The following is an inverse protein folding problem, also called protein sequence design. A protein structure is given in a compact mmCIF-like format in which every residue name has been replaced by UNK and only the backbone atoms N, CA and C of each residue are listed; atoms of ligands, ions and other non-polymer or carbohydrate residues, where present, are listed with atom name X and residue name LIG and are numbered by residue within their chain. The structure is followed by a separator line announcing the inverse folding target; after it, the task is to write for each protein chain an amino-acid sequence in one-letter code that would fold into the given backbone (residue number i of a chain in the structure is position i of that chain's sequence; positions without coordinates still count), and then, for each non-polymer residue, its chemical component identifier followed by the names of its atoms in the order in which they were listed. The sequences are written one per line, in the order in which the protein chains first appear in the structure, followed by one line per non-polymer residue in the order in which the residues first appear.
data_IF_451820528505
#
_entry.id   IF_451820528505
#
_cell.length_a   1.000
_cell.length_b   1.000
_cell.length_c   1.000
_cell.angle_alpha   90.00
_cell.angle_beta   90.00
_cell.angle_gamma   90.00
#
_symmetry.space_group_name_H-M   'P 1'
#
loop_
_entity.id
_entity.type
_entity.pdbx_description
1 polymer ?
#
# COMPACT_ATOMS: atom_id res chain seq x y z
N UNK A 1 -5.54 -13.62 -8.94
CA UNK A 1 -6.42 -13.13 -8.09
C UNK A 1 -6.05 -11.77 -8.07
N UNK A 2 -7.00 -10.61 -7.79
CA UNK A 2 -6.52 -8.88 -7.45
C UNK A 2 -7.76 -9.00 -6.52
N UNK A 3 -7.53 -8.16 -5.05
CA UNK A 3 -8.09 -7.25 -4.26
C UNK A 3 -8.83 -6.38 -4.75
N UNK A 4 -9.89 -6.20 -4.24
CA UNK A 4 -10.68 -5.21 -3.77
C UNK A 4 -10.20 -4.33 -2.88
N UNK A 5 -10.55 -3.02 -3.18
CA UNK A 5 -10.06 -1.73 -2.20
C UNK A 5 -11.50 -1.82 -1.36
N UNK A 6 -11.44 -2.16 -0.06
CA UNK A 6 -12.47 -1.63 1.07
C UNK A 6 -11.78 -1.26 2.35
N UNK A 7 -12.98 -0.90 3.54
CA UNK A 7 -12.52 -1.06 4.71
C UNK A 7 -12.19 -3.09 5.39
N UNK A 8 -11.81 -2.80 6.45
CA UNK A 8 -11.59 -4.51 6.82
C UNK A 8 -13.00 -5.01 7.57
N UNK A 9 -13.03 -5.72 6.68
CA UNK A 9 -14.57 -6.44 6.63
C UNK A 9 -14.73 -7.48 7.97
N UNK A 10 -15.67 -7.40 8.30
CA UNK A 10 -16.13 -7.68 10.13
C UNK A 10 -16.31 -9.30 9.45
N UNK A 11 -16.37 -10.40 10.57
CA UNK A 11 -16.59 -11.43 10.98
C UNK A 11 -15.78 -12.58 10.27
N UNK A 12 -16.00 -13.58 11.06
CA UNK A 12 -14.81 -14.98 11.00
C UNK A 12 -14.52 -15.95 9.70
N UNK A 13 -16.04 -15.42 8.84
CA UNK A 13 -15.01 -15.95 7.19
C UNK A 13 -14.27 -15.59 6.58
N UNK A 14 -13.38 -14.74 7.24
CA UNK A 14 -12.46 -14.26 6.90
C UNK A 14 -10.88 -14.55 7.26
N UNK A 15 -10.02 -15.24 6.54
CA UNK A 15 -8.48 -14.56 7.05
C UNK A 15 -8.05 -13.83 6.72
N UNK A 16 -6.89 -13.05 7.80
CA UNK A 16 -6.68 -11.65 7.59
C UNK A 16 -4.91 -11.87 7.01
N UNK A 17 -4.52 -11.71 6.28
CA UNK A 17 -3.07 -11.15 6.09
C UNK A 17 -2.56 -10.11 6.26
N UNK A 18 -1.20 -10.20 6.27
CA UNK A 18 -0.52 -8.83 6.12
C UNK A 18 -0.65 -8.47 4.91
N UNK A 19 -0.71 -7.20 4.22
CA UNK A 19 -0.17 -6.55 3.12
C UNK A 19 1.11 -5.82 3.32
N UNK A 20 1.84 -6.71 1.77
CA UNK A 20 3.35 -6.35 1.75
C UNK A 20 3.52 -5.63 0.82
N UNK A 21 4.29 -4.32 1.07
CA UNK A 21 5.05 -3.72 -0.61
C UNK A 21 5.99 -3.87 -1.09
N UNK A 22 5.52 -4.72 -1.89
CA UNK A 22 6.60 -5.11 -2.83
C UNK A 22 6.08 -4.96 -4.63
N UNK A 23 6.82 -6.46 -5.00
CA UNK A 23 6.25 -6.61 -6.52
C UNK A 23 5.65 -8.15 -6.55
N UNK A 24 4.20 -8.35 -6.86
CA UNK A 24 3.77 -9.40 -7.31
C UNK A 24 4.64 -10.36 -8.02
N UNK A 25 4.46 -11.72 -7.58
CA UNK A 25 4.82 -12.74 -8.62
C UNK A 25 4.23 -13.81 -8.34
N UNK A 26 4.11 -14.46 -9.14
CA UNK A 26 3.90 -15.95 -9.22
C UNK A 26 4.68 -16.55 -10.36
N UNK A 27 5.32 -17.73 -9.34
CA UNK A 27 6.63 -19.15 -9.17
C UNK A 27 6.01 -20.08 -9.29
N UNK A 28 6.19 -20.72 -11.05
CA UNK A 28 6.22 -22.04 -10.96
C UNK A 28 7.46 -23.09 -11.11
N UNK A 29 7.59 -24.02 -10.30
CA UNK A 29 8.48 -24.92 -9.83
C UNK A 29 8.09 -26.29 -10.62
N UNK A 30 9.17 -26.92 -11.43
CA UNK A 30 9.06 -27.86 -12.08
C UNK A 30 10.06 -28.76 -12.29
N UNK A 31 10.18 -29.83 -11.27
CA UNK A 31 11.61 -30.52 -11.20
C UNK A 31 12.70 -30.08 -10.55
N UNK A 32 12.28 -29.33 -10.15
CA UNK A 32 13.48 -28.25 -9.24
C UNK A 32 13.71 -26.78 -10.11
N UNK A 33 13.33 -26.77 -11.44
CA UNK A 33 13.78 -25.88 -12.51
C UNK A 33 12.62 -24.73 -11.83
N UNK A 34 13.01 -23.47 -11.97
CA UNK A 34 12.35 -22.16 -11.67
C UNK A 34 12.37 -21.35 -12.54
N UNK A 35 10.60 -20.79 -12.92
CA UNK A 35 10.30 -19.33 -13.82
C UNK A 35 9.10 -18.58 -12.46
N UNK A 36 9.62 -17.30 -13.06
CA UNK A 36 8.93 -16.15 -12.06
C UNK A 36 8.71 -15.49 -13.04
N UNK A 37 7.20 -15.09 -13.23
CA UNK A 37 6.10 -14.06 -13.77
C UNK A 37 5.82 -13.23 -12.97
N UNK A 38 6.25 -11.92 -13.36
CA UNK A 38 5.03 -10.65 -12.92
C UNK A 38 3.77 -10.97 -13.29
N UNK A 39 3.65 -9.85 -12.01
CA UNK A 39 2.01 -10.13 -12.14
C UNK A 39 1.61 -10.05 -13.93
N UNK A 40 1.67 -9.35 -14.66
CA UNK A 40 1.34 -8.73 -16.28
C UNK A 40 1.76 -10.06 -17.13
N UNK A 41 2.51 -10.98 -16.28
CA UNK A 41 2.76 -12.31 -17.51
C UNK A 41 4.07 -12.40 -17.80
N UNK A 42 5.19 -11.00 -17.50
CA UNK A 42 6.13 -10.71 -18.25
C UNK A 42 7.32 -11.87 -17.08
N UNK A 43 8.36 -12.38 -17.82
CA UNK A 43 9.41 -13.89 -17.08
C UNK A 43 10.50 -12.54 -16.60
N UNK A 44 10.37 -12.59 -15.62
CA UNK A 44 11.43 -11.93 -14.34
C UNK A 44 12.65 -12.56 -13.87
N UNK A 45 12.69 -14.24 -13.95
CA UNK A 45 13.73 -14.85 -13.64
C UNK A 45 15.21 -14.36 -13.74
N UNK A 46 15.51 -13.97 -14.46
CA UNK A 46 16.89 -13.00 -14.66
C UNK A 46 16.99 -11.79 -14.18
N UNK A 47 16.27 -11.28 -13.28
CA UNK A 47 16.06 -10.29 -12.75
C UNK A 47 16.22 -10.31 -11.03
N UNK A 48 15.55 -11.89 -10.41
CA UNK A 48 15.71 -12.59 -9.75
C UNK A 48 16.23 -13.76 -9.39
N UNK A 49 17.50 -14.30 -9.30
CA UNK A 49 18.19 -15.31 -9.65
C UNK A 49 18.64 -15.98 -8.32
N UNK A 50 18.16 -15.40 -7.28
CA UNK A 50 18.42 -15.97 -5.82
C UNK A 50 16.98 -17.04 -5.62
N UNK A 51 16.04 -16.43 -6.07
CA UNK A 51 14.45 -16.81 -5.83
C UNK A 51 14.79 -17.99 -6.70
N UNK A 52 15.56 -18.57 -8.04
CA UNK A 52 15.51 -20.00 -8.29
C UNK A 52 15.61 -21.31 -7.58
N UNK A 53 16.76 -20.85 -6.28
CA UNK A 53 16.71 -21.82 -5.57
C UNK A 53 15.49 -22.23 -4.30
N UNK A 54 14.23 -21.47 -4.90
CA UNK A 54 13.03 -22.31 -4.18
C UNK A 54 12.83 -23.68 -4.50
N UNK A 55 13.24 -23.92 -5.86
CA UNK A 55 13.17 -25.33 -6.70
C UNK A 55 13.84 -26.97 -5.43
N UNK A 56 14.50 -26.30 -4.69
CA UNK A 56 15.03 -27.10 -3.49
C UNK A 56 14.73 -27.05 -2.55
N UNK A 57 14.04 -26.55 -2.31
CA UNK A 57 13.20 -26.60 -0.63
C UNK A 57 11.82 -26.29 -0.73
N UNK A 58 11.47 -26.28 -1.52
CA UNK A 58 9.96 -27.30 -2.24
C UNK A 58 9.43 -28.52 -1.86
N UNK A 59 8.76 -28.90 -0.88
CA UNK A 59 8.45 -30.42 -1.12
C UNK A 59 7.43 -30.68 -2.26
N UNK A 60 7.44 -30.78 -3.40
CA UNK A 60 6.60 -30.70 -4.18
C UNK A 60 7.64 -30.98 -5.60
N UNK A 61 7.32 -31.69 -6.42
CA UNK A 61 8.09 -32.00 -7.87
C UNK A 61 7.45 -30.92 -9.06
N UNK A 62 6.36 -30.11 -8.92
CA UNK A 62 5.57 -29.50 -9.30
C UNK A 62 4.71 -28.50 -8.72
N UNK A 63 4.69 -27.19 -8.64
CA UNK A 63 3.93 -26.25 -7.73
C UNK A 63 3.91 -24.92 -8.63
N UNK A 64 2.61 -24.21 -8.46
CA UNK A 64 2.44 -22.94 -8.71
C UNK A 64 2.42 -22.20 -7.81
N UNK A 65 2.92 -21.25 -6.59
CA UNK A 65 3.11 -20.38 -6.01
C UNK A 65 2.49 -18.79 -6.38
N UNK A 66 1.85 -18.05 -5.62
CA UNK A 66 1.40 -16.96 -5.63
C UNK A 66 1.95 -16.15 -4.48
N UNK A 67 2.54 -14.66 -4.69
CA UNK A 67 3.40 -14.25 -3.49
C UNK A 67 3.94 -12.58 -3.87
N UNK A 68 4.38 -12.16 -2.88
CA UNK A 68 4.72 -10.56 -3.02
C UNK A 68 6.57 -10.98 -3.07
N UNK A 69 7.33 -10.56 -4.71
CA UNK A 69 8.94 -10.32 -4.09
C UNK A 69 8.86 -9.09 -2.84
N UNK A 70 9.93 -9.46 -1.51
CA UNK A 70 10.08 -7.88 -0.75
C UNK A 70 11.30 -7.80 -1.08
N UNK A 71 12.00 -6.79 -0.96
CA UNK A 71 13.35 -6.27 -0.24
C UNK A 71 13.16 -5.69 1.29
N UNK A 72 13.42 -5.83 2.27
CA UNK A 72 13.45 -5.59 3.26
C UNK A 72 14.32 -3.87 3.74
N UNK A 73 13.88 -3.47 4.51
CA UNK A 73 15.16 -2.08 4.99
C UNK A 73 15.71 -2.88 6.11
N UNK A 74 16.49 -1.66 6.74
CA UNK A 74 17.44 -2.00 8.04
C UNK A 74 16.61 -2.30 9.54
N UNK A 75 15.08 -2.33 9.25
CA UNK A 75 14.49 -2.83 10.64
C UNK A 75 13.47 -3.92 9.96
N UNK A 76 13.55 -4.08 8.92
CA UNK A 76 13.21 -5.97 8.74
C UNK A 76 11.63 -5.76 7.71
N UNK A 77 11.53 -4.28 7.63
CA UNK A 77 10.31 -3.97 6.95
C UNK A 77 9.90 -4.53 5.38
N UNK A 78 9.36 -4.39 4.34
CA UNK A 78 9.18 -4.63 3.04
C UNK A 78 9.15 -2.78 2.66
N UNK A 79 10.43 -2.46 1.66
CA UNK A 79 10.35 -1.48 1.41
C UNK A 79 10.34 -1.71 -0.02
N UNK A 80 9.40 -1.05 -0.98
CA UNK A 80 9.35 -1.16 -2.78
C UNK A 80 10.16 0.29 -2.87
N UNK A 81 10.35 0.94 -2.53
CA UNK A 81 11.62 2.09 -2.43
C UNK A 81 13.22 1.15 -2.98
N UNK A 82 13.36 0.68 -1.76
CA UNK A 82 14.53 -0.35 -1.81
C UNK A 82 14.69 -1.50 -3.00
N UNK A 83 13.36 -1.96 -3.31
CA UNK A 83 13.38 -3.26 -4.32
C UNK A 83 13.32 -2.34 -5.37
N UNK A 84 12.75 -1.48 -5.81
CA UNK A 84 13.22 -0.40 -7.38
C UNK A 84 14.36 -0.49 -7.60
N UNK A 85 15.81 -0.35 -6.63
CA UNK A 85 16.66 -0.62 -7.26
C UNK A 85 17.35 -2.02 -8.06
N UNK A 86 16.37 -2.88 -7.88
CA UNK A 86 16.45 -4.23 -8.92
C UNK A 86 15.67 -3.98 -10.79
N UNK A 87 15.84 -2.32 -10.92
CA UNK A 87 14.90 -1.78 -12.10
C UNK A 87 15.88 -1.85 -12.65
N UNK A 88 15.91 -2.04 -14.58
CA UNK A 88 14.83 -2.93 -15.06
C UNK A 88 14.58 -4.22 -15.04
N UNK A 89 13.58 -4.92 -15.15
CA UNK A 89 12.87 -6.59 -14.78
C UNK A 89 13.68 -7.85 -15.63
N UNK A 90 14.29 -6.87 -16.48
CA UNK A 90 14.54 -8.24 -17.28
C UNK A 90 16.32 -8.83 -17.51
N UNK A 91 17.12 -7.83 -16.52
CA UNK A 91 18.93 -8.06 -16.58
C UNK A 91 18.71 -8.57 -15.18
N UNK A 92 19.97 -9.73 -15.49
CA UNK A 92 20.82 -10.47 -13.89
C UNK A 92 21.13 -9.09 -13.57
N UNK A 93 20.91 -8.34 -12.09
CA UNK A 93 21.94 -7.44 -11.46
C UNK A 93 23.25 -7.78 -11.58
N UNK A 94 23.92 -7.47 -11.20
CA UNK A 94 25.76 -7.64 -10.15
C UNK A 94 25.80 -8.11 -9.45
N UNK A 95 26.59 -8.63 -8.73
CA UNK A 95 27.07 -9.24 -7.36
C UNK A 95 27.00 -8.50 -6.24
N UNK A 96 26.95 -7.25 -6.55
CA UNK A 96 27.19 -6.12 -5.29
C UNK A 96 25.87 -5.72 -5.13
N UNK A 97 25.02 -5.51 -6.39
CA UNK A 97 23.36 -5.12 -5.90
C UNK A 97 22.91 -6.30 -5.54
N UNK A 98 22.59 -7.41 -5.99
CA UNK A 98 22.50 -8.95 -5.33
C UNK A 98 22.61 -8.72 -3.54
N UNK A 99 23.69 -8.70 -3.57
CA UNK A 99 23.90 -8.49 -1.66
C UNK A 99 23.53 -7.03 -1.41
N UNK A 100 23.32 -5.92 -1.41
CA UNK A 100 22.86 -4.61 -0.96
C UNK A 100 21.41 -4.71 -0.93
N UNK A 101 20.67 -5.58 -1.93
CA UNK A 101 19.08 -5.43 -2.16
C UNK A 101 18.58 -6.83 -1.87
N UNK A 102 19.12 -7.81 -1.03
CA UNK A 102 17.99 -8.98 -1.06
C UNK A 102 17.17 -8.58 -0.66
N UNK A 103 16.59 -10.02 -1.87
CA UNK A 103 14.92 -10.04 -1.88
C UNK A 103 14.45 -11.73 -1.40
N UNK A 104 12.80 -11.45 -1.04
CA UNK A 104 12.11 -13.17 -0.32
C UNK A 104 11.09 -13.19 -0.91
N UNK A 105 10.21 -14.01 -1.62
CA UNK A 105 9.18 -13.98 -2.00
C UNK A 105 8.21 -14.37 -0.47
N UNK A 106 7.70 -13.43 -0.09
CA UNK A 106 6.15 -13.97 0.71
C UNK A 106 5.28 -14.69 0.21
N UNK A 107 5.15 -15.94 -0.07
CA UNK A 107 4.15 -16.43 -0.71
C UNK A 107 3.08 -16.67 0.30
N UNK A 108 1.46 -16.07 -0.29
CA UNK A 108 0.60 -16.21 -0.16
C UNK A 108 -0.34 -17.03 -0.35
N UNK A 109 -0.48 -17.68 -1.10
CA UNK A 109 -1.52 -18.97 -1.71
C UNK A 109 -0.55 -19.78 -2.41
N UNK A 110 -1.18 -20.96 -3.14
CA UNK A 110 -0.74 -21.95 -3.79
C UNK A 110 -2.17 -22.55 -5.25
N UNK A 111 -2.06 -22.26 -6.09
CA UNK A 111 -2.77 -22.53 -7.21
C UNK A 111 -2.43 -23.95 -7.87
N UNK A 112 -1.57 -24.96 -7.90
CA UNK A 112 -1.11 -25.70 -8.40
C UNK A 112 -0.41 -26.49 -7.16
N UNK A 113 -0.31 -27.72 -7.18
CA UNK A 113 0.78 -28.61 -6.77
C UNK A 113 1.00 -30.01 -6.96
N UNK A 114 1.66 -30.58 -6.85
CA UNK A 114 1.64 -32.02 -7.27
C UNK A 114 1.11 -32.49 -8.67
N UNK A 115 0.62 -31.93 -9.08
CA UNK A 115 -0.34 -31.87 -10.63
C UNK A 115 -1.57 -32.01 -10.40
N UNK A 116 -2.04 -31.55 -9.10
CA UNK A 116 -3.26 -31.10 -9.10
C UNK A 116 -3.44 -29.54 -9.09
N UNK A 117 -4.74 -29.14 -9.99
CA UNK A 117 -5.21 -27.71 -10.01
C UNK A 117 -5.73 -27.13 -8.60
N UNK A 118 -5.58 -26.46 -8.06
CA UNK A 118 -6.09 -26.10 -6.64
C UNK A 118 -6.85 -24.57 -6.75
N UNK A 119 -6.99 -23.91 -7.93
CA UNK A 119 -7.84 -22.92 -8.05
C UNK A 119 -9.47 -23.33 -8.02
N UNK A 120 -9.98 -24.35 -7.61
CA UNK A 120 -11.49 -24.48 -7.19
C UNK A 120 -11.76 -24.73 -6.14
N UNK A 121 -10.55 -24.92 -5.25
CA UNK A 121 -10.60 -25.81 -3.94
C UNK A 121 -10.66 -24.16 -2.78
N UNK A 122 -11.44 -24.23 -1.57
CA UNK A 122 -11.57 -22.93 -1.02
C UNK A 122 -10.32 -22.55 -0.68
N UNK A 123 -9.98 -20.85 0.02
CA UNK A 123 -8.61 -20.61 0.49
C UNK A 123 -8.04 -21.87 1.63
N UNK A 124 -8.88 -22.02 2.30
CA UNK A 124 -8.04 -22.49 3.24
C UNK A 124 -7.28 -24.15 3.56
N UNK A 125 -8.23 -24.36 2.26
CA UNK A 125 -7.51 -25.93 1.95
C UNK A 125 -6.12 -25.89 0.97
N UNK A 126 -6.25 -24.40 0.50
CA UNK A 126 -5.10 -24.07 -0.55
C UNK A 126 -3.85 -23.74 0.88
N UNK A 127 -4.25 -22.66 1.75
CA UNK A 127 -3.40 -22.30 2.89
C UNK A 127 -2.83 -23.56 3.22
N UNK A 128 -3.41 -24.65 3.77
CA UNK A 128 -3.22 -26.13 4.46
C UNK A 128 -2.33 -26.38 3.55
N UNK A 129 -2.38 -26.33 2.20
CA UNK A 129 -1.64 -26.88 1.18
C UNK A 129 -0.17 -26.39 0.91
N UNK A 130 -0.77 -24.64 1.07
CA UNK A 130 1.09 -23.96 1.05
C UNK A 130 1.81 -23.95 2.58
N UNK A 131 1.03 -24.10 3.34
CA UNK A 131 2.05 -24.39 4.91
C UNK A 131 2.95 -25.96 5.11
N UNK A 132 1.96 -26.88 4.26
CA UNK A 132 2.73 -28.20 4.19
C UNK A 132 4.19 -28.15 2.76
N UNK A 133 4.24 -27.43 2.00
CA UNK A 133 5.03 -27.49 0.88
C UNK A 133 6.62 -26.77 1.20
N UNK A 134 6.54 -26.15 2.49
CA UNK A 134 7.76 -24.97 2.82
C UNK A 134 8.23 -25.98 4.25
N UNK A 135 9.11 -25.95 4.81
CA UNK A 135 10.01 -25.60 5.99
C UNK A 135 10.32 -24.78 6.24
N UNK A 136 10.02 -24.47 8.04
CA UNK A 136 10.30 -23.07 8.22
C UNK A 136 11.49 -22.16 8.79
N UNK A 137 12.89 -23.28 7.79
CA UNK A 137 14.00 -22.65 7.35
C UNK A 137 13.83 -21.00 7.04
N UNK A 138 14.47 -20.06 7.53
CA UNK A 138 14.54 -18.69 7.08
C UNK A 138 15.60 -18.91 5.81
N UNK A 139 15.15 -18.35 4.53
CA UNK A 139 15.76 -18.15 3.09
C UNK A 139 14.89 -17.66 1.85
N UNK A 140 15.03 -17.60 0.93
CA UNK A 140 14.76 -16.70 -0.38
C UNK A 140 12.63 -17.03 -0.13
N UNK A 141 12.06 -17.73 0.43
CA UNK A 141 11.06 -18.01 0.26
C UNK A 141 10.36 -18.43 1.99
N UNK A 142 9.15 -17.82 2.02
CA UNK A 142 8.60 -17.32 3.67
C UNK A 142 7.13 -17.47 3.32
N UNK A 143 6.24 -18.31 4.53
CA UNK A 143 5.26 -18.20 3.78
C UNK A 143 4.34 -17.48 5.05
N UNK A 144 4.05 -16.25 4.89
CA UNK A 144 3.87 -15.24 6.02
C UNK A 144 2.24 -15.97 6.77
N UNK A 145 2.44 -16.12 8.21
CA UNK A 145 1.25 -16.53 8.85
C UNK A 145 -0.39 -15.58 8.29
N UNK A 146 -1.17 -16.47 8.37
CA UNK A 146 -2.80 -16.11 7.95
C UNK A 146 -3.70 -16.47 9.34
N UNK A 147 -4.09 -14.64 9.45
CA UNK A 147 -4.98 -14.86 11.03
C UNK A 147 -6.36 -15.08 10.67
N UNK A 148 -6.69 -16.01 11.79
CA UNK A 148 -8.14 -16.53 11.33
C UNK A 148 -8.60 -16.23 12.88
N UNK A 149 -9.91 -15.79 12.60
CA UNK A 149 -11.19 -15.68 13.90
C UNK A 149 -10.41 -14.21 14.86
N UNK A 150 -9.79 -13.81 13.94
CA UNK A 150 -9.03 -12.19 14.56
C UNK A 150 -9.73 -11.32 13.91
N UNK A 151 -11.02 -10.24 14.58
CA UNK A 151 -11.35 -8.97 13.24
C UNK A 151 -9.62 -8.23 12.71
N UNK A 152 -10.39 -8.17 11.29
CA UNK A 152 -9.44 -7.40 10.74
C UNK A 152 -9.02 -6.17 10.90
N UNK A 153 -10.08 -5.58 11.54
CA UNK A 153 -9.51 -4.15 11.92
C UNK A 153 -8.61 -4.09 12.74
N UNK A 154 -8.71 -4.94 13.93
CA UNK A 154 -7.79 -5.00 15.13
C UNK A 154 -6.40 -5.13 14.17
N UNK A 155 -6.22 -5.81 13.44
CA UNK A 155 -4.77 -6.21 12.55
C UNK A 155 -4.84 -5.15 11.96
N UNK A 156 -5.32 -4.48 11.26
CA UNK A 156 -4.92 -3.20 10.56
C UNK A 156 -4.66 -2.05 11.81
N UNK A 157 -4.82 -1.99 12.65
CA UNK A 157 -4.39 -1.21 13.58
C UNK A 157 -2.70 -1.90 13.90
N UNK A 158 -2.70 -3.03 14.25
CA UNK A 158 -1.86 -3.61 14.80
C UNK A 158 -0.61 -3.36 13.25
N UNK A 159 -1.07 -3.51 12.10
CA UNK A 159 -0.20 -2.94 10.56
C UNK A 159 0.35 -1.52 10.77
N UNK A 160 -0.59 -0.73 11.37
CA UNK A 160 -0.19 0.54 11.13
C UNK A 160 0.74 0.98 12.64
N UNK A 161 0.85 0.03 14.11
CA UNK A 161 1.50 0.36 14.86
C UNK A 161 2.89 -0.10 14.40
N UNK A 162 3.44 -1.48 13.31
CA UNK A 162 4.89 -1.99 12.70
C UNK A 162 4.94 -1.25 11.73
N UNK A 163 4.27 -0.06 10.91
CA UNK A 163 4.32 0.62 9.37
C UNK A 163 4.39 -0.61 8.59
N UNK A 164 3.64 -1.24 8.53
CA UNK A 164 3.07 -2.05 7.63
C UNK A 164 2.15 -1.65 6.56
N UNK A 165 2.27 -2.20 5.25
CA UNK A 165 1.27 -1.03 4.23
C UNK A 165 0.02 -1.61 4.77
N UNK A 166 -0.64 -2.67 5.33
CA UNK A 166 -1.97 -2.88 5.84
C UNK A 166 -2.49 -4.37 5.59
N UNK A 167 -3.48 -4.64 5.53
CA UNK A 167 -3.93 -6.24 5.82
C UNK A 167 -4.60 -6.35 4.39
N UNK A 168 -4.72 -7.78 4.01
CA UNK A 168 -5.84 -8.09 3.05
C UNK A 168 -6.58 -9.43 3.55
N UNK A 169 -7.78 -9.21 3.53
CA UNK A 169 -8.61 -10.07 3.76
C UNK A 169 -9.26 -11.24 2.91
N UNK A 170 -9.07 -11.86 3.31
CA UNK A 170 -9.24 -13.74 2.12
C UNK A 170 -10.75 -14.01 3.12
N UNK A 171 -11.53 -14.66 1.75
CA UNK A 171 -13.00 -15.18 2.67
C UNK A 171 -11.88 -16.55 2.57
N UNK A 172 -12.77 -17.33 3.39
CA UNK A 172 -11.80 -18.69 3.95
C UNK A 172 -12.17 -19.80 3.16
N UNK A 173 -13.91 -19.73 2.33
CA UNK A 173 -14.64 -20.20 1.52
C UNK A 173 -14.37 -19.96 -0.11
N UNK A 174 -13.17 -19.36 -0.27
CA UNK A 174 -13.44 -18.48 -1.69
C UNK A 174 -12.13 -19.35 -2.24
N UNK A 175 -12.62 -19.75 -3.78
CA UNK A 175 -11.55 -20.15 -4.54
C UNK A 175 -11.01 -19.52 -5.22
N UNK A 176 -9.73 -19.79 -6.22
CA UNK A 176 -8.81 -18.82 -6.62
C UNK A 176 -9.68 -18.12 -8.12
N UNK A 177 -9.99 -17.33 -8.18
CA UNK A 177 -10.14 -16.48 -9.61
C UNK A 177 -9.36 -15.64 -10.03
N UNK A 178 -9.11 -15.11 -11.62
CA UNK A 178 -8.49 -14.68 -12.15
C UNK A 178 -9.08 -13.29 -12.40
N UNK A 179 -8.53 -12.18 -12.36
CA UNK A 179 -9.19 -10.38 -12.09
C UNK A 179 -9.88 -10.63 -10.78
N UNK A 180 -9.95 -9.03 -10.55
CA UNK A 180 -10.36 -8.60 -9.39
C UNK A 180 -11.24 -9.45 -8.88
N UNK A 181 -11.28 -9.57 -7.40
CA UNK A 181 -12.60 -10.23 -7.09
C UNK A 181 -13.19 -9.37 -5.54
N UNK A 182 -14.38 -9.72 -4.98
CA UNK A 182 -14.46 -9.21 -3.50
C UNK A 182 -13.65 -9.89 -2.62
N UNK A 183 -13.66 -11.40 -3.03
CA UNK A 183 -13.69 -12.10 -1.73
C UNK A 183 -11.72 -12.08 -1.18
N UNK A 184 -11.30 -11.04 -2.19
CA UNK A 184 -10.12 -10.39 -1.47
C UNK A 184 -10.36 -8.82 -1.25
N UNK A 185 -10.18 -8.44 -0.03
CA UNK A 185 -10.64 -7.10 0.40
C UNK A 185 -9.17 -6.36 1.14
N UNK A 186 -8.20 -5.38 0.12
CA UNK A 186 -7.56 -4.75 0.78
C UNK A 186 -7.56 -3.88 1.44
N UNK A 187 -7.12 -3.50 2.56
CA UNK A 187 -7.24 -2.34 3.75
C UNK A 187 -5.69 -1.86 3.68
N UNK A 188 -5.38 -0.97 3.41
CA UNK A 188 -4.08 -0.41 3.00
C UNK A 188 -4.01 0.58 4.45
N UNK A 189 -2.59 0.26 5.49
CA UNK A 189 -2.84 1.25 6.57
C UNK A 189 -2.70 2.75 5.46
N UNK A 190 -3.99 3.78 6.19
CA UNK A 190 -3.54 5.34 6.11
C UNK A 190 -3.12 6.02 6.98
N UNK A 191 -1.95 7.14 7.01
CA UNK A 191 -2.07 7.79 7.92
C UNK A 191 -2.99 8.64 7.90
N UNK A 192 -3.33 9.23 8.66
CA UNK A 192 -4.21 10.93 8.79
C UNK A 192 -3.74 11.98 8.92
N UNK A 193 -3.85 13.03 8.38
CA UNK A 193 -3.00 14.20 9.58
C UNK A 193 -4.14 15.39 9.02
N UNK A 194 -4.53 16.38 10.30
CA UNK A 194 -4.81 17.55 10.75
C UNK A 194 -4.14 18.84 9.97
N UNK A 195 -4.68 18.87 8.32
CA UNK A 195 -3.61 20.10 8.04
C UNK A 195 -5.07 21.27 8.16
N UNK A 196 -3.93 22.66 7.90
CA UNK A 196 -4.64 24.00 7.51
C UNK A 196 -4.92 23.90 6.79
N UNK A 197 -6.59 24.41 6.05
CA UNK A 197 -6.48 25.06 4.01
C UNK A 197 -6.06 26.54 3.87
N UNK A 198 -4.93 26.25 2.61
CA UNK A 198 -4.74 27.45 2.32
C UNK A 198 -4.76 27.54 1.26
N UNK A 199 -5.00 26.97 0.19
CA UNK A 199 -5.42 27.29 -1.11
C UNK A 199 -7.10 26.19 -1.71
N UNK A 200 -7.65 26.37 -2.55
CA UNK A 200 -8.38 25.94 -3.15
C UNK A 200 -8.15 25.86 -5.01
N UNK A 201 -8.48 25.47 -5.39
CA UNK A 201 -8.63 25.33 -6.77
C UNK A 201 -10.16 24.29 -7.90
N UNK A 202 -10.49 25.05 -8.88
CA UNK A 202 -11.93 24.37 -9.28
C UNK A 202 -13.19 25.07 -9.91
N UNK A 203 -14.16 24.86 -10.51
CA UNK A 203 -14.88 25.35 -10.94
C UNK A 203 -15.83 26.53 -9.98
N UNK A 204 -16.42 27.69 -11.04
CA UNK A 204 -17.08 28.57 -9.49
C UNK A 204 -18.15 27.89 -8.96
N UNK A 205 -18.15 28.03 -7.99
CA UNK A 205 -19.13 27.45 -6.63
C UNK A 205 -18.91 26.24 -6.24
N UNK A 206 -17.60 25.67 -6.67
CA UNK A 206 -17.56 24.18 -5.86
C UNK A 206 -15.91 24.16 -5.88
N UNK A 207 -15.28 23.65 -4.73
CA UNK A 207 -13.99 23.31 -4.53
C UNK A 207 -13.48 21.78 -5.50
N UNK A 208 -13.01 21.89 -6.48
CA UNK A 208 -12.27 20.99 -6.89
C UNK A 208 -10.88 19.71 -6.52
N UNK A 209 -10.04 20.85 -5.88
CA UNK A 209 -9.00 20.22 -4.99
C UNK A 209 -8.74 21.21 -4.25
N UNK A 210 -8.27 21.11 -3.32
CA UNK A 210 -7.26 21.71 -2.00
C UNK A 210 -5.67 21.69 -1.94
N UNK A 211 -5.21 22.63 -1.33
CA UNK A 211 -3.54 22.76 -0.69
C UNK A 211 -3.83 22.79 0.53
N UNK A 212 -3.09 22.10 1.04
CA UNK A 212 -2.95 21.55 2.72
C UNK A 212 -1.58 22.22 3.41
N UNK A 213 -1.71 22.64 4.41
CA UNK A 213 -0.47 22.68 5.07
C UNK A 213 -0.33 22.41 6.42
N UNK A 214 1.01 22.43 7.33
CA UNK A 214 0.98 22.35 8.48
C UNK A 214 2.34 23.08 9.05
N UNK A 215 2.03 23.30 10.51
CA UNK A 215 3.00 24.26 11.02
C UNK A 215 4.16 23.52 11.74
N UNK A 216 5.42 23.87 11.24
CA UNK A 216 6.99 23.53 11.59
C UNK A 216 6.75 23.98 13.08
N UNK A 217 7.91 23.57 13.42
CA UNK A 217 8.40 23.91 15.10
C UNK A 217 8.87 25.36 15.42
N UNK A 218 9.12 25.66 14.28
CA UNK A 218 9.67 27.45 14.48
C UNK A 218 8.27 28.14 14.50
N UNK A 219 7.57 27.69 14.26
CA UNK A 219 5.87 28.60 13.74
C UNK A 219 5.80 28.97 11.87
N UNK A 220 6.67 28.44 11.28
CA UNK A 220 6.70 28.51 9.98
C UNK A 220 4.91 27.76 9.62
N UNK A 221 4.14 27.93 8.61
CA UNK A 221 3.26 27.80 7.97
C UNK A 221 3.95 27.18 6.73
N UNK A 222 4.13 25.50 6.59
CA UNK A 222 4.46 24.98 5.32
C UNK A 222 3.40 24.18 4.47
N UNK A 223 3.67 24.19 3.44
CA UNK A 223 2.45 23.87 2.14
C UNK A 223 3.04 22.28 1.94
N UNK A 224 1.96 21.14 2.43
CA UNK A 224 2.05 19.99 2.79
C UNK A 224 1.72 19.34 1.34
N UNK A 225 0.85 19.55 0.44
CA UNK A 225 0.46 19.17 -0.56
C UNK A 225 -0.92 19.04 -0.91
N UNK A 226 -1.19 18.63 -1.79
CA UNK A 226 -2.70 18.66 -2.99
C UNK A 226 -3.85 17.83 -2.58
N UNK A 227 -4.92 17.86 -2.47
CA UNK A 227 -5.98 16.81 -1.97
C UNK A 227 -6.98 16.92 -2.80
N UNK A 228 -7.41 15.99 -4.01
CA UNK A 228 -8.29 15.48 -5.12
C UNK A 228 -9.24 15.34 -4.58
N UNK A 229 -9.15 14.14 -4.15
CA UNK A 229 -10.26 13.31 -4.13
C UNK A 229 -10.79 13.24 -2.78
N UNK A 230 -12.06 12.40 -2.52
CA UNK A 230 -12.64 12.18 -1.27
C UNK A 230 -13.66 13.26 -0.86
N UNK A 231 -14.32 13.91 -1.67
CA UNK A 231 -15.37 15.03 -1.80
C UNK A 231 -16.40 14.11 -2.31
N UNK A 232 -17.43 14.94 -1.75
CA UNK A 232 -19.18 14.30 -2.12
C UNK A 232 -19.63 15.61 -2.98
N UNK A 233 -20.18 15.89 -3.61
CA UNK A 233 -20.60 16.82 -4.84
C UNK A 233 -20.87 17.70 -3.49
N UNK A 234 -21.66 17.12 -2.32
CA UNK A 234 -22.43 18.19 -1.22
C UNK A 234 -21.05 19.28 -0.68
N UNK A 235 -20.12 18.19 -0.54
CA UNK A 235 -19.15 19.01 0.56
C UNK A 235 -18.15 19.73 -0.39
N UNK A 236 -18.32 19.58 -1.69
CA UNK A 236 -17.57 20.61 -2.69
C UNK A 236 -17.82 21.56 -2.68
N UNK A 237 -19.68 21.74 -2.39
CA UNK A 237 -20.15 23.31 -2.10
C UNK A 237 -20.16 23.59 -0.87
N UNK A 238 -20.03 23.01 0.14
CA UNK A 238 -20.44 23.50 1.72
C UNK A 238 -18.32 23.85 1.66
N UNK A 239 -17.26 23.46 1.55
CA UNK A 239 -16.48 23.96 1.13
C UNK A 239 -15.87 25.31 0.39
N UNK A 240 -16.92 25.46 -0.57
CA UNK A 240 -16.78 26.18 -1.33
C UNK A 240 -16.45 27.56 -0.49
N UNK A 241 -18.21 27.35 0.18
CA UNK A 241 -18.84 28.78 0.50
C UNK A 241 -18.03 29.46 1.96
N UNK A 242 -17.07 28.41 2.56
CA UNK A 242 -16.78 28.91 4.00
C UNK A 242 -14.76 29.33 3.50
N UNK A 243 -14.67 28.85 2.09
CA UNK A 243 -13.06 29.19 1.68
C UNK A 243 -13.42 30.52 1.06
N UNK A 244 -14.35 30.52 -0.18
CA UNK A 244 -14.22 31.97 -0.48
C UNK A 244 -13.82 33.13 -0.26
N UNK A 245 -15.33 33.08 0.68
CA UNK A 245 -15.03 35.13 1.99
C UNK A 245 -13.35 35.05 2.41
N UNK A 246 -12.72 34.09 2.42
CA UNK A 246 -11.37 33.86 3.10
C UNK A 246 -10.34 34.27 2.00
N UNK A 247 -10.67 34.02 0.81
CA UNK A 247 -9.07 34.28 -0.32
C UNK A 247 -8.75 35.64 -0.29
N UNK A 248 -7.64 35.65 -0.11
CA UNK A 248 -6.26 36.59 -0.30
C UNK A 248 -4.92 36.36 -1.81
N UNK A 249 -4.80 37.82 -1.16
CA UNK A 249 -3.57 37.82 -2.15
C UNK A 249 -2.34 37.04 -2.31
N UNK A 250 -1.74 37.25 -0.87
CA UNK A 250 -0.67 36.76 -0.33
C UNK A 250 -0.44 35.48 0.41
N UNK A 251 0.07 34.57 -0.81
CA UNK A 251 0.28 32.95 0.01
C UNK A 251 0.29 32.92 1.63
N UNK A 252 -0.62 32.04 2.24
CA UNK A 252 0.04 32.06 3.84
C UNK A 252 0.84 30.95 4.19
N UNK A 253 1.79 30.43 3.32
CA UNK A 253 3.03 29.48 3.61
C UNK A 253 4.17 29.93 2.52
N UNK A 254 5.18 29.18 3.44
CA UNK A 254 6.68 29.86 3.33
C UNK A 254 6.78 29.20 1.92
N UNK A 255 6.54 28.15 1.79
CA UNK A 255 6.80 27.36 0.34
C UNK A 255 5.57 27.08 -1.21
N UNK A 256 4.86 28.54 -1.32
CA UNK A 256 3.58 28.44 -2.08
C UNK A 256 4.16 27.56 -3.07
N UNK A 257 4.90 27.01 -3.87
CA UNK A 257 5.54 26.45 -5.10
C UNK A 257 4.86 27.41 -6.66
N UNK A 258 4.57 26.59 -7.50
CA UNK A 258 3.51 27.39 -8.78
C UNK A 258 1.94 27.62 -8.57
N UNK A 259 1.89 29.07 -8.65
CA UNK A 259 0.28 29.34 -8.43
C UNK A 259 -0.78 29.73 -9.46
N UNK A 260 -0.99 28.47 -10.37
CA UNK A 260 -0.94 28.95 -11.74
C UNK A 260 -2.65 28.04 -11.13
N UNK A 261 -3.91 28.63 -11.39
CA UNK A 261 -5.32 27.99 -10.92
C UNK A 261 -5.23 27.85 -9.67
N UNK A 262 -4.66 28.38 -8.66
CA UNK A 262 -4.93 28.30 -7.16
C UNK A 262 -5.45 29.41 -6.58
N UNK A 263 -6.66 29.56 -5.70
CA UNK A 263 -7.09 30.68 -4.57
C UNK A 263 -6.45 30.56 -3.34
N UNK A 264 -5.96 31.14 -2.74
CA UNK A 264 -4.82 31.13 -1.79
C UNK A 264 -6.36 32.17 -0.63
N UNK A 265 -6.17 30.89 0.88
CA UNK A 265 -6.93 31.69 1.44
C UNK A 265 -6.25 32.07 2.96
N UNK A 266 -7.06 32.90 3.82
CA UNK A 266 -6.51 33.15 4.98
C UNK A 266 -6.94 31.47 6.23
N UNK A 267 -5.71 30.99 6.24
CA UNK A 267 -6.49 30.24 7.53
C UNK A 267 -6.68 29.99 8.49
N UNK A 268 -8.41 29.41 8.58
CA UNK A 268 -9.25 29.40 8.89
C UNK A 268 -9.85 28.07 9.62
N UNK A 269 -9.78 27.52 8.88
CA UNK A 269 -10.15 25.43 8.65
C UNK A 269 -9.16 24.78 8.74
N UNK A 270 -9.20 23.93 9.54
CA UNK A 270 -8.70 22.52 9.40
C UNK A 270 -9.48 21.06 8.94
N UNK A 271 -8.66 20.29 8.44
CA UNK A 271 -9.06 19.40 7.66
C UNK A 271 -8.58 18.12 8.03
N UNK A 272 -9.33 16.79 8.29
CA UNK A 272 -8.26 15.54 8.17
C UNK A 272 -8.14 15.24 6.40
N UNK A 273 -6.81 14.94 6.22
CA UNK A 273 -6.15 14.32 5.25
C UNK A 273 -5.94 12.87 5.40
N UNK A 274 -6.61 11.97 4.59
CA UNK A 274 -5.91 10.68 4.56
C UNK A 274 -4.64 10.34 3.44
N UNK A 275 -4.11 10.06 3.95
CA UNK A 275 -2.65 9.67 3.09
C UNK A 275 -1.71 8.75 2.95
N UNK A 276 -1.24 7.48 2.05
CA UNK A 276 -0.15 7.10 2.08
C UNK A 276 1.42 7.06 2.66
N UNK A 277 1.62 8.47 2.18
CA UNK A 277 3.10 8.39 2.48
C UNK A 277 3.13 10.34 2.24
N UNK A 278 4.57 10.74 3.46
CA UNK A 278 4.81 12.00 2.74
C UNK A 278 6.32 12.27 3.22
N UNK A 279 6.39 13.08 2.17
CA UNK A 279 8.02 13.26 2.83
C UNK A 279 8.47 15.07 2.16
N UNK A 280 8.93 15.69 3.23
CA UNK A 280 9.44 17.02 2.27
C UNK A 280 9.88 17.25 1.51
N UNK A 281 9.34 18.40 0.26
CA UNK A 281 9.98 18.56 -0.77
C UNK A 281 8.63 17.67 -1.80
N UNK A 282 7.99 16.45 -1.52
CA UNK A 282 7.59 15.40 -2.22
C UNK A 282 6.23 15.55 -2.09
N UNK A 283 5.75 16.17 -0.97
CA UNK A 283 4.13 16.50 -0.51
C UNK A 283 3.45 15.05 -0.49
N UNK A 284 2.30 15.04 -0.29
CA UNK A 284 0.88 13.95 0.09
C UNK A 284 1.31 12.93 -1.12
N UNK A 285 0.90 11.74 -0.92
CA UNK A 285 1.19 10.75 -1.42
C UNK A 285 -0.36 10.29 -1.38
N UNK A 286 -1.19 10.00 -2.36
CA UNK A 286 -2.46 9.01 -2.90
C UNK A 286 -3.45 9.54 -1.37
N UNK A 287 -3.12 11.31 -1.14
CA UNK A 287 -4.47 12.20 -0.28
C UNK A 287 -5.81 12.37 -0.70
N UNK A 288 -6.63 12.19 0.47
CA UNK A 288 -7.99 11.67 -0.01
C UNK A 288 -8.72 12.70 1.50
N UNK A 289 -9.08 13.81 1.12
CA UNK A 289 -10.20 14.64 2.09
C UNK A 289 -11.04 13.35 2.68
N UNK A 290 -11.20 13.98 3.96
CA UNK A 290 -12.09 12.89 5.13
C UNK A 290 -13.18 13.69 5.81
N UNK A 291 -12.72 15.08 6.13
CA UNK A 291 -13.36 16.31 6.40
C UNK A 291 -13.06 17.43 7.39
N UNK A 292 -13.80 18.05 7.82
CA UNK A 292 -13.47 19.75 7.88
C UNK A 292 -13.19 18.78 9.91
N UNK A 293 -12.19 19.64 10.74
CA UNK A 293 -11.88 19.24 12.09
C UNK A 293 -12.10 20.82 12.72
N UNK A 294 -13.03 20.79 14.83
CA UNK A 294 -13.15 21.29 15.43
C UNK A 294 -11.37 21.61 15.95
N UNK A 295 -10.47 21.85 15.01
CA UNK A 295 -8.97 22.66 15.95
C UNK A 295 -8.64 23.42 15.27
N UNK A 296 -8.20 24.04 16.16
CA UNK A 296 -7.37 25.41 15.93
C UNK A 296 -6.62 25.33 14.73
N UNK A 297 -6.02 25.95 13.86
CA UNK A 297 -5.45 26.32 12.41
C UNK A 297 -3.82 26.23 13.59
N UNK A 298 -3.69 26.75 14.45
CA UNK A 298 -2.27 26.27 15.06
C UNK A 298 -1.86 25.53 15.66
N UNK A 299 -2.38 24.45 15.21
CA UNK A 299 -2.53 23.26 16.42
C UNK A 299 -2.01 22.27 15.59
N UNK A 300 -2.52 22.57 13.87
CA UNK A 300 -2.00 22.03 13.27
C UNK A 300 -0.10 21.28 12.85
N UNK A 301 0.66 20.43 12.47
CA UNK A 301 1.78 20.00 12.23
C UNK A 301 1.87 19.33 11.02
N UNK A 302 3.45 19.27 10.77
CA UNK A 302 3.73 18.51 9.74
C UNK A 302 3.21 17.37 9.86
N UNK A 303 3.00 16.66 8.54
CA UNK A 303 2.71 15.04 8.91
C UNK A 303 3.99 14.03 8.96
N UNK A 304 3.50 13.43 10.43
CA UNK A 304 5.17 12.23 10.41
C UNK A 304 5.90 11.87 9.30
N UNK A 305 6.74 11.40 9.51
CA UNK A 305 8.10 10.84 7.75
C UNK A 305 8.08 9.18 8.21
N UNK A 306 7.14 8.51 7.84
CA UNK A 306 7.26 7.07 7.92
C UNK A 306 8.99 6.48 6.89
#
# INVERSE_FOLDING_TARGET
MLATLGPPPAGDQWAVEWKFDGQRASLIVEHGEVVIFSRNGADITRTFPELTSVGQIVAAKSVVLDGEIVALDAQGRPSFARLQRRWPQQRRPGPTLLREVPVRLMAFDVIAAGGRDLTGEPYVKRREVLESLVSEEPGVLTVPKAFFGVPAADMLEVAREHQMEGVVSKRVDSPYREGRSPWWVKSPVRQTAELALVAFAGPPGRVGALLVAGYRDDGALELVGQVGTGFSAVMRRQLFEILHPLVCEVPPVVNPGEQHGWRWVTPHHVGEVAFREWAPGRGLRHASWKGLREVHVSETRLPTVL
#
